data_IF_560983111805
#
_entry.id   IF_560983111805
#
_cell.length_a   1.000
_cell.length_b   1.000
_cell.length_c   1.000
_cell.angle_alpha   90.00
_cell.angle_beta   90.00
_cell.angle_gamma   90.00
#
_symmetry.space_group_name_H-M   'P 1'
#
loop_
_entity.id
_entity.type
_entity.pdbx_description
1 polymer ?
#
# COMPACT_ATOMS: atom_id res chain seq x y z
N UNK A 1 17.25 -10.37 0.80
CA UNK A 1 18.01 -9.92 -0.28
C UNK A 1 17.66 -8.33 -1.00
N UNK A 2 18.94 -7.94 -0.95
CA UNK A 2 18.72 -6.81 -1.67
C UNK A 2 19.26 -6.49 -3.29
N UNK A 3 18.27 -6.40 -3.96
CA UNK A 3 19.47 -6.01 -5.65
C UNK A 3 18.77 -4.56 -5.82
N UNK A 4 20.13 -4.23 -6.06
CA UNK A 4 20.35 -2.60 -5.97
C UNK A 4 21.24 -2.43 -4.88
N UNK A 5 21.35 -0.36 -4.73
CA UNK A 5 21.96 -0.03 -3.48
C UNK A 5 21.68 0.12 -2.32
N UNK A 6 22.04 -0.84 -1.29
CA UNK A 6 21.80 -0.82 0.17
C UNK A 6 21.56 0.56 0.54
N UNK A 7 21.97 1.61 0.19
CA UNK A 7 22.00 3.08 0.88
C UNK A 7 20.41 3.14 0.27
N UNK A 8 20.03 3.26 -0.80
CA UNK A 8 18.78 3.35 -1.06
C UNK A 8 17.70 3.27 -0.36
N UNK A 9 18.11 2.12 0.87
CA UNK A 9 17.01 1.67 1.44
C UNK A 9 16.30 2.36 2.57
N UNK A 10 17.16 3.58 2.73
CA UNK A 10 16.85 4.18 3.95
C UNK A 10 16.34 5.70 3.51
N UNK A 11 16.46 5.97 2.14
CA UNK A 11 16.16 7.39 1.52
C UNK A 11 14.86 7.34 1.81
N UNK A 12 14.21 8.72 2.43
CA UNK A 12 12.98 9.02 2.37
C UNK A 12 12.30 9.71 1.02
N UNK A 13 10.96 9.52 0.63
CA UNK A 13 10.26 9.02 -0.40
C UNK A 13 8.92 9.08 -0.31
N UNK A 14 7.99 9.92 -1.64
CA UNK A 14 6.69 9.94 -0.65
C UNK A 14 6.42 8.36 -1.00
N UNK A 15 5.09 7.87 -0.44
CA UNK A 15 4.46 6.30 -0.41
C UNK A 15 3.97 6.38 -1.51
N UNK A 16 3.03 7.43 -2.03
CA UNK A 16 2.31 7.71 -3.23
C UNK A 16 1.44 6.66 -2.52
N UNK A 17 0.43 6.00 -3.71
CA UNK A 17 -1.12 4.83 -3.66
C UNK A 17 -0.71 3.61 -2.74
N UNK A 18 0.69 3.68 -2.51
CA UNK A 18 1.26 2.62 -0.73
C UNK A 18 0.05 3.07 0.63
N UNK A 19 0.08 4.16 0.77
CA UNK A 19 -0.76 4.95 1.56
C UNK A 19 -2.23 4.78 2.10
N UNK A 20 -2.93 4.18 0.24
CA UNK A 20 -4.48 3.79 0.55
C UNK A 20 -4.65 2.43 1.22
N UNK A 21 -3.51 1.34 2.04
CA UNK A 21 -3.40 0.27 2.73
C UNK A 21 -4.31 1.53 4.00
N UNK A 22 -2.98 2.08 4.13
CA UNK A 22 -3.30 2.72 5.66
C UNK A 22 -4.86 3.43 6.13
N UNK A 23 -5.29 4.10 5.07
CA UNK A 23 -6.48 4.60 4.79
C UNK A 23 -7.41 3.30 4.54
N UNK A 24 -7.33 2.52 4.26
CA UNK A 24 -8.43 1.39 4.19
C UNK A 24 -8.63 0.45 5.11
N UNK A 25 -7.18 0.34 5.89
CA UNK A 25 -7.16 -0.60 7.33
C UNK A 25 -7.61 0.55 8.42
N UNK A 26 -7.27 1.74 8.66
CA UNK A 26 -8.41 2.82 9.70
C UNK A 26 -9.87 2.56 8.92
N UNK A 27 -10.53 3.05 7.58
CA UNK A 27 -11.63 2.65 7.27
C UNK A 27 -12.44 1.52 7.84
N UNK A 28 -11.72 0.42 7.42
CA UNK A 28 -12.21 -0.91 7.95
C UNK A 28 -12.47 -1.17 9.54
N UNK A 29 -11.33 -0.24 10.51
CA UNK A 29 -11.37 -0.72 11.47
C UNK A 29 -12.23 0.38 12.11
N UNK A 30 -12.79 1.35 11.57
CA UNK A 30 -13.47 2.35 11.96
C UNK A 30 -15.29 1.77 11.28
N UNK A 31 -15.22 0.69 10.72
CA UNK A 31 -16.59 0.31 10.34
C UNK A 31 -17.12 1.13 9.36
N UNK A 32 -16.29 1.88 8.18
CA UNK A 32 -16.67 2.60 7.24
C UNK A 32 -16.98 2.16 5.72
N UNK A 33 -16.44 0.88 6.16
CA UNK A 33 -16.72 -0.02 4.64
C UNK A 33 -16.85 -1.10 5.32
N UNK A 34 -18.19 -1.78 4.65
CA UNK A 34 -19.16 -2.82 5.02
C UNK A 34 -18.69 -3.84 4.39
N UNK A 35 -17.40 -3.79 3.63
CA UNK A 35 -16.93 -5.12 2.96
C UNK A 35 -15.94 -5.29 1.67
N UNK A 36 -15.53 -6.35 1.67
CA UNK A 36 -14.45 -6.11 0.75
C UNK A 36 -14.46 -5.93 -0.47
N UNK A 37 -15.71 -6.48 -1.47
CA UNK A 37 -16.56 -6.71 -2.40
C UNK A 37 -17.94 -5.65 -2.25
N UNK A 38 -18.21 -5.36 -1.38
CA UNK A 38 -19.17 -4.04 -1.10
C UNK A 38 -18.53 -2.83 -1.93
N UNK A 39 -19.67 -2.16 -3.23
CA UNK A 39 -19.41 -1.44 -3.57
C UNK A 39 -18.83 0.06 -2.64
N UNK A 40 -17.72 0.76 -3.01
CA UNK A 40 -17.28 1.77 -2.56
C UNK A 40 -17.62 3.29 -2.95
N UNK A 41 -18.01 3.90 -1.73
CA UNK A 41 -18.70 5.47 -2.27
C UNK A 41 -17.12 6.41 -3.42
N UNK A 42 -17.73 6.73 -4.64
CA UNK A 42 -17.18 7.31 -5.41
C UNK A 42 -16.35 6.16 -6.43
N UNK A 43 -16.30 4.72 -6.22
CA UNK A 43 -15.27 3.77 -6.97
C UNK A 43 -16.07 3.22 -8.07
N UNK A 44 -17.62 4.20 -8.37
CA UNK A 44 -18.36 3.42 -9.52
C UNK A 44 -18.72 1.98 -9.66
N UNK A 45 -19.40 1.99 -8.51
CA UNK A 45 -19.92 0.13 -8.19
C UNK A 45 -18.64 -0.92 -7.99
N UNK A 46 -17.22 -0.13 -7.86
CA UNK A 46 -16.14 -1.22 -7.33
C UNK A 46 -16.34 -1.15 -6.12
N UNK A 47 -16.27 -2.44 -5.66
CA UNK A 47 -15.30 -2.93 -3.91
C UNK A 47 -14.10 -2.19 -3.49
N UNK A 48 -13.87 -2.44 -2.45
CA UNK A 48 -12.47 -2.14 -1.65
C UNK A 48 -11.13 -2.92 -2.29
N UNK A 49 -11.05 -3.94 -2.70
CA UNK A 49 -10.48 -5.08 -3.34
C UNK A 49 -10.08 -4.06 -4.89
N UNK A 50 -10.89 -4.24 -5.57
CA UNK A 50 -10.93 -3.62 -6.96
C UNK A 50 -9.95 -2.25 -7.21
N UNK A 51 -10.72 -1.11 -5.82
CA UNK A 51 -10.05 0.23 -5.65
C UNK A 51 -8.67 0.04 -5.78
N UNK A 52 -8.29 -0.63 -4.24
CA UNK A 52 -6.62 -1.08 -4.28
C UNK A 52 -5.80 -1.49 -5.18
N UNK A 53 -6.28 -2.31 -6.18
CA UNK A 53 -5.68 -3.20 -7.44
C UNK A 53 -5.48 -1.99 -8.32
N UNK A 54 -6.69 -1.47 -8.84
CA UNK A 54 -6.81 -0.41 -9.79
C UNK A 54 -6.19 1.13 -9.28
N UNK A 55 -6.15 0.85 -8.07
CA UNK A 55 -5.56 2.33 -7.08
C UNK A 55 -6.80 3.56 -7.36
N UNK A 56 -8.22 3.45 -7.41
CA UNK A 56 -8.80 3.99 -8.19
C UNK A 56 -8.73 5.30 -6.64
N UNK A 57 -8.01 6.67 -7.15
CA UNK A 57 -8.16 7.58 -5.87
C UNK A 57 -9.65 8.41 -5.09
N UNK A 58 -10.88 8.50 -6.08
CA UNK A 58 -11.77 8.68 -5.65
C UNK A 58 -12.35 8.20 -3.97
N UNK A 59 -12.37 7.10 -4.04
CA UNK A 59 -13.01 6.03 -2.79
C UNK A 59 -12.17 6.69 -1.47
N UNK A 60 -11.03 6.48 -1.99
CA UNK A 60 -10.00 6.64 -0.50
C UNK A 60 -9.66 8.11 0.17
N UNK A 61 -9.75 9.35 -1.12
CA UNK A 61 -10.04 10.80 -0.80
C UNK A 61 -11.02 10.82 0.52
N UNK A 62 -12.51 10.41 -0.26
CA UNK A 62 -14.05 10.27 0.90
C UNK A 62 -13.51 9.74 2.14
N UNK A 63 -12.63 8.44 1.92
CA UNK A 63 -12.54 7.75 3.03
C UNK A 63 -11.62 8.72 4.37
N UNK A 64 -10.35 9.24 3.57
CA UNK A 64 -9.24 10.04 4.42
C UNK A 64 -10.30 11.28 4.94
N UNK A 65 -11.16 12.28 4.23
CA UNK A 65 -11.65 13.32 4.94
C UNK A 65 -12.72 12.32 6.21
N UNK A 66 -13.63 11.65 5.79
CA UNK A 66 -14.19 11.14 7.10
C UNK A 66 -13.38 10.60 7.99
N UNK A 67 -12.15 9.92 7.90
CA UNK A 67 -11.49 9.59 9.07
C UNK A 67 -11.46 11.13 9.63
N UNK A 68 -10.47 11.91 8.90
CA UNK A 68 -9.89 13.49 9.25
C UNK A 68 -8.33 13.31 9.56
N UNK A 69 -7.68 13.93 9.80
CA UNK A 69 -6.00 13.85 9.62
C UNK A 69 -5.51 13.68 11.31
N UNK A 70 -6.25 13.73 11.98
CA UNK A 70 -5.95 12.86 13.59
C UNK A 70 -6.10 11.50 13.38
N UNK A 71 -7.06 11.19 13.56
CA UNK A 71 -7.29 10.00 13.42
C UNK A 71 -6.03 9.37 12.52
N UNK A 72 -6.25 9.53 11.06
CA UNK A 72 -5.44 8.62 10.17
C UNK A 72 -4.58 8.88 10.43
N UNK A 73 -3.46 10.14 11.16
CA UNK A 73 -2.35 10.22 11.49
C UNK A 73 -1.70 8.91 12.63
N UNK A 74 -2.76 8.73 13.40
CA UNK A 74 -2.20 7.76 14.67
C UNK A 74 -2.43 6.42 13.57
N UNK A 75 -3.03 6.30 12.82
CA UNK A 75 -2.94 4.37 11.89
C UNK A 75 -1.62 5.11 11.15
N UNK A 76 -1.19 5.69 10.74
CA UNK A 76 -0.19 5.80 9.86
C UNK A 76 1.05 6.13 10.96
N UNK A 77 0.96 6.43 12.24
CA UNK A 77 2.20 6.35 13.09
C UNK A 77 2.42 4.58 13.38
N UNK A 78 1.33 3.93 13.70
CA UNK A 78 0.60 2.45 14.00
C UNK A 78 1.02 1.45 13.24
N UNK A 79 0.71 2.34 11.74
CA UNK A 79 1.38 0.74 10.54
C UNK A 79 2.84 0.78 10.86
N UNK A 80 3.90 1.64 11.00
CA UNK A 80 5.22 1.12 10.47
C UNK A 80 6.01 1.53 9.14
N UNK A 81 4.78 2.28 8.23
CA UNK A 81 5.14 2.51 7.40
C UNK A 81 5.39 4.00 7.17
N UNK A 82 5.57 4.60 7.83
CA UNK A 82 5.77 6.52 7.48
C UNK A 82 6.70 5.84 8.74
N UNK A 83 8.10 7.21 7.92
CA UNK A 83 9.77 7.57 8.32
C UNK A 83 9.06 9.18 9.24
N UNK A 84 9.45 8.90 10.23
CA UNK A 84 9.20 10.22 11.16
C UNK A 84 8.08 10.24 12.31
N UNK A 85 7.83 11.37 12.77
CA UNK A 85 6.42 11.65 13.42
C UNK A 85 5.31 12.47 12.10
N UNK A 86 4.50 12.32 12.33
CA UNK A 86 3.18 12.56 11.37
C UNK A 86 3.24 14.11 11.81
N UNK A 87 3.78 15.17 10.98
CA UNK A 87 3.36 16.15 11.21
C UNK A 87 1.93 16.81 11.47
N UNK A 88 1.75 17.90 12.09
CA UNK A 88 1.00 18.67 12.54
C UNK A 88 0.27 19.33 11.34
N UNK A 89 -1.17 19.09 11.23
CA UNK A 89 -1.65 19.57 10.07
C UNK A 89 -1.54 18.49 8.29
N UNK A 90 -0.82 17.31 8.50
CA UNK A 90 0.11 16.55 7.62
C UNK A 90 -1.21 16.51 6.27
N UNK A 91 -2.34 16.67 6.54
CA UNK A 91 -3.82 16.52 5.58
C UNK A 91 -4.48 18.36 5.41
N UNK A 92 -3.54 18.69 5.27
CA UNK A 92 -4.08 20.40 4.71
C UNK A 92 -4.68 20.53 3.46
N UNK A 93 -4.25 19.79 2.48
CA UNK A 93 -4.79 19.74 1.15
C UNK A 93 -6.20 18.79 1.27
N UNK A 94 -6.77 18.19 2.45
CA UNK A 94 -7.72 16.96 2.50
C UNK A 94 -7.14 15.74 1.89
N UNK A 95 -8.26 15.11 1.71
CA UNK A 95 -8.45 13.65 1.48
C UNK A 95 -7.55 13.43 0.16
N UNK A 96 -7.68 14.76 -0.93
CA UNK A 96 -7.33 14.51 -2.77
C UNK A 96 -5.44 14.35 -2.27
N UNK A 97 -5.21 14.77 -1.28
CA UNK A 97 -3.57 14.97 -0.80
C UNK A 97 -3.01 13.64 -0.30
N UNK A 98 -4.48 13.48 0.43
CA UNK A 98 -3.89 12.26 1.70
C UNK A 98 -4.15 10.54 1.10
N UNK A 99 -4.75 10.65 -0.36
CA UNK A 99 -4.48 9.38 -1.22
C UNK A 99 -3.47 8.83 -1.58
N UNK A 100 -2.31 10.29 -2.01
CA UNK A 100 -0.97 9.48 -1.96
C UNK A 100 0.42 9.79 -0.67
N UNK A 101 -0.12 10.27 0.22
CA UNK A 101 0.18 10.54 1.69
C UNK A 101 1.13 11.51 2.18
N UNK A 102 0.28 12.93 1.00
CA UNK A 102 0.88 14.02 1.58
C UNK A 102 1.84 14.52 1.22
N UNK A 103 2.64 14.86 2.84
CA UNK A 103 3.67 15.40 3.00
C UNK A 103 4.44 14.46 3.98
N UNK A 104 3.87 12.88 4.25
CA UNK A 104 4.58 11.86 4.93
C UNK A 104 5.35 11.19 3.73
N UNK A 105 6.64 10.99 4.87
CA UNK A 105 7.35 9.62 3.74
C UNK A 105 7.52 8.47 4.40
N UNK A 106 7.85 7.62 3.48
CA UNK A 106 8.21 6.17 3.25
C UNK A 106 9.72 6.09 3.31
N UNK A 107 10.36 4.97 3.35
CA UNK A 107 11.60 4.47 2.94
C UNK A 107 11.14 3.07 2.22
N UNK A 108 11.90 2.37 1.15
CA UNK A 108 12.30 0.99 0.48
C UNK A 108 12.19 -0.02 2.07
N UNK A 109 12.93 0.27 3.28
CA UNK A 109 12.75 -0.83 4.37
C UNK A 109 11.84 -0.74 4.99
N UNK A 110 10.58 0.43 4.97
CA UNK A 110 9.42 0.13 5.73
C UNK A 110 8.18 -0.36 5.05
N UNK A 111 8.44 0.13 4.13
CA UNK A 111 7.77 -0.36 2.89
C UNK A 111 7.72 -2.23 2.52
N UNK A 112 8.94 -2.65 2.87
CA UNK A 112 9.55 -3.99 3.04
C UNK A 112 8.65 -4.82 4.41
N UNK A 113 8.94 -3.89 5.31
CA UNK A 113 8.70 -4.70 6.41
C UNK A 113 7.60 -4.59 6.76
N UNK A 114 6.21 -3.72 6.07
CA UNK A 114 4.93 -3.73 5.82
C UNK A 114 4.64 -4.86 5.65
N UNK A 115 5.35 -5.21 4.09
CA UNK A 115 4.66 -6.91 3.35
C UNK A 115 5.41 -7.72 4.32
N UNK A 116 6.80 -8.03 4.94
CA UNK A 116 6.89 -9.10 5.81
C UNK A 116 5.96 -9.10 7.28
N UNK A 117 5.37 -7.98 7.86
CA UNK A 117 4.41 -8.06 8.82
C UNK A 117 3.49 -8.43 8.12
N UNK A 118 2.95 -8.29 7.29
CA UNK A 118 1.33 -9.04 6.52
C UNK A 118 1.68 -10.40 6.64
N UNK A 119 2.97 -11.16 5.66
CA UNK A 119 3.56 -11.88 5.76
C UNK A 119 3.35 -13.28 6.74
N UNK A 120 4.02 -12.63 7.67
CA UNK A 120 3.81 -13.33 8.75
C UNK A 120 3.07 -12.90 9.67
N UNK A 121 2.18 -12.10 9.65
CA UNK A 121 0.97 -11.99 10.62
C UNK A 121 1.18 -11.25 12.10
N UNK A 122 1.94 -10.45 12.07
CA UNK A 122 2.35 -9.43 12.88
C UNK A 122 1.43 -8.19 13.01
N UNK A 123 2.00 -7.91 14.57
CA UNK A 123 1.17 -6.47 14.22
C UNK A 123 1.25 -4.73 13.53
N UNK A 124 0.73 -4.63 13.16
CA UNK A 124 -0.76 -3.91 13.46
C UNK A 124 -1.46 -4.95 12.45
N UNK A 125 -1.28 -6.18 12.27
CA UNK A 125 -1.50 -6.67 10.63
C UNK A 125 -2.45 -7.87 11.31
N UNK A 126 -2.09 -8.43 12.29
CA UNK A 126 -2.56 -9.93 12.96
C UNK A 126 -3.92 -9.68 13.67
N UNK A 127 -4.69 -8.84 13.15
CA UNK A 127 -6.16 -8.98 13.85
C UNK A 127 -6.76 -8.90 12.46
N UNK A 128 -8.02 -8.76 12.97
CA UNK A 128 -8.89 -9.21 12.26
C UNK A 128 -9.13 -8.50 10.82
N UNK A 129 -9.07 -7.05 11.08
CA UNK A 129 -9.05 -5.92 10.27
C UNK A 129 -8.23 -5.75 9.59
N UNK A 130 -6.79 -6.59 9.87
CA UNK A 130 -5.97 -6.95 9.07
C UNK A 130 -5.59 -7.87 7.76
N UNK A 131 -6.72 -9.17 8.77
CA UNK A 131 -6.99 -9.98 7.83
C UNK A 131 -7.63 -9.54 6.77
N UNK A 132 -9.43 -8.67 7.12
CA UNK A 132 -10.08 -8.04 6.00
C UNK A 132 -9.20 -7.61 5.00
N UNK A 133 -7.95 -6.54 5.28
CA UNK A 133 -7.30 -6.28 4.38
C UNK A 133 -6.68 -6.85 3.47
N UNK A 134 -5.71 -7.42 4.21
CA UNK A 134 -5.20 -8.80 3.27
C UNK A 134 -5.80 -9.41 2.22
N UNK A 135 -6.78 -9.74 3.00
CA UNK A 135 -7.91 -10.13 1.71
C UNK A 135 -8.40 -9.03 0.54
N UNK A 136 -8.42 -8.17 0.85
CA UNK A 136 -8.41 -7.23 -0.20
C UNK A 136 -7.22 -6.66 -0.91
N UNK A 137 -6.31 -7.15 -0.38
CA UNK A 137 -4.84 -7.32 -1.12
C UNK A 137 -4.80 -7.85 -2.17
N UNK A 138 -4.86 -8.80 -2.13
CA UNK A 138 -5.35 -10.18 -3.23
C UNK A 138 -5.69 -9.71 -4.99
N UNK A 139 -4.14 -10.10 -5.65
CA UNK A 139 -4.69 -9.65 -7.04
C UNK A 139 -5.37 -11.12 -7.43
N UNK A 140 -6.06 -10.80 -7.88
CA UNK A 140 -7.30 -11.94 -8.68
C UNK A 140 -6.23 -11.76 -10.25
N UNK A 141 -6.19 -12.91 -10.68
CA UNK A 141 -6.17 -12.98 -12.47
C UNK A 141 -4.38 -13.49 -12.65
N UNK A 142 -3.73 -13.33 -11.41
CA UNK A 142 -1.84 -13.81 -11.48
C UNK A 142 -2.27 -15.20 -10.94
N UNK A 143 -1.46 -15.92 -11.64
CA UNK A 143 -1.06 -17.45 -11.94
C UNK A 143 -0.78 -17.86 -10.39
N UNK A 144 -0.73 -16.97 -9.18
CA UNK A 144 -0.02 -17.11 -8.19
C UNK A 144 -1.05 -16.56 -7.10
N UNK A 145 -1.01 -16.47 -6.06
CA UNK A 145 -2.02 -15.39 -4.88
C UNK A 145 -1.12 -14.63 -4.19
N UNK A 146 -0.64 -13.03 -4.56
CA UNK A 146 -0.27 -12.40 -4.23
C UNK A 146 -0.97 -11.40 -3.55
N UNK A 147 -0.42 -10.37 -2.75
CA UNK A 147 -1.14 -9.31 -1.74
C UNK A 147 -0.22 -8.66 -1.81
N UNK A 148 -0.52 -7.41 -2.65
CA UNK A 148 0.20 -6.36 -2.57
C UNK A 148 -0.42 -5.08 -3.27
N UNK A 149 0.60 -4.03 -3.29
CA UNK A 149 -0.38 -2.77 -3.40
C UNK A 149 0.78 -2.31 -4.20
N UNK A 150 0.46 -1.19 -4.90
CA UNK A 150 1.52 -1.01 -6.04
C UNK A 150 0.92 1.13 -5.74
N UNK A 151 2.02 1.50 -5.81
CA UNK A 151 1.93 3.51 -5.72
C UNK A 151 3.11 3.85 -6.68
N UNK A 152 1.90 5.12 -7.37
CA UNK A 152 2.74 5.97 -8.50
C UNK A 152 2.19 7.26 -7.88
N UNK A 153 3.35 8.36 -7.87
CA UNK A 153 3.01 9.74 -6.98
C UNK A 153 4.50 10.80 -7.19
N UNK A 154 4.85 11.76 -7.56
CA UNK A 154 6.06 12.28 -7.45
C UNK A 154 7.07 12.18 -8.41
N UNK A 155 7.28 10.84 -9.10
CA UNK A 155 7.95 10.35 -9.55
C UNK A 155 8.60 8.86 -8.92
N UNK A 156 7.85 8.51 -7.94
CA UNK A 156 8.26 7.05 -7.34
C UNK A 156 7.16 6.43 -7.84
N UNK A 157 7.79 5.23 -7.67
CA UNK A 157 6.83 4.51 -8.39
C UNK A 157 7.71 2.75 -7.47
N UNK A 158 6.19 2.58 -6.55
CA UNK A 158 6.43 1.57 -5.87
C UNK A 158 5.60 -0.09 -6.11
N UNK A 159 5.93 -0.99 -5.30
CA UNK A 159 4.98 -2.50 -6.04
C UNK A 159 5.68 -3.48 -3.98
N UNK A 160 4.57 -3.17 -3.20
CA UNK A 160 5.40 -3.89 -2.18
C UNK A 160 3.90 -5.06 -1.87
N UNK A 161 4.69 -5.77 -1.56
CA UNK A 161 3.65 -7.45 -1.00
C UNK A 161 4.58 -8.44 -0.52
N UNK A 162 3.17 -9.41 -0.75
CA UNK A 162 3.79 -10.98 -0.57
C UNK A 162 3.06 -12.18 -1.03
N UNK A 163 3.92 -13.26 -1.04
CA UNK A 163 3.28 -14.48 -1.62
C UNK A 163 3.41 -15.37 -1.11
N UNK A 164 3.86 -16.79 -2.16
CA UNK A 164 4.28 -17.82 -1.15
C UNK A 164 5.49 -17.84 -1.03
N UNK A 165 5.90 -18.34 0.33
CA UNK A 165 7.50 -17.82 0.94
C UNK A 165 7.91 -16.76 0.97
N UNK A 166 7.94 -15.73 0.12
CA UNK A 166 8.46 -14.34 0.58
C UNK A 166 7.30 -13.05 0.32
N UNK A 167 8.21 -12.00 1.04
CA UNK A 167 7.86 -10.80 0.97
C UNK A 167 8.68 -10.38 -0.42
N UNK A 168 8.46 -8.97 -1.50
CA UNK A 168 9.10 -8.07 -2.23
C UNK A 168 8.62 -7.21 -1.95
N UNK A 169 9.51 -6.06 -2.75
CA UNK A 169 9.20 -4.63 -2.19
C UNK A 169 10.17 -4.09 -3.49
N UNK A 170 9.50 -3.60 -4.10
CA UNK A 170 10.52 -3.17 -5.18
C UNK A 170 9.86 -1.69 -5.98
N UNK A 171 10.97 -0.65 -5.91
CA UNK A 171 11.20 0.69 -5.93
C UNK A 171 11.93 0.73 -7.44
N UNK A 172 11.19 1.78 -8.12
CA UNK A 172 11.89 2.71 -9.31
C UNK A 172 11.77 3.90 -9.31
N UNK A 173 12.57 5.29 -9.85
CA UNK A 173 12.44 6.29 -10.02
C UNK A 173 12.03 6.37 -11.76
N UNK A 174 11.23 7.45 -11.56
CA UNK A 174 10.46 7.90 -12.77
C UNK A 174 9.22 8.02 -13.59
N UNK A 175 9.11 8.43 -14.70
CA UNK A 175 7.63 8.59 -14.81
C UNK A 175 6.65 7.03 -14.90
N UNK A 176 5.22 7.94 -14.48
CA UNK A 176 4.33 6.41 -14.24
C UNK A 176 3.97 5.81 -15.69
N UNK A 177 4.83 6.14 -16.82
CA UNK A 177 4.45 5.33 -18.00
C UNK A 177 5.86 4.20 -18.19
N UNK A 178 6.91 4.09 -16.76
CA UNK A 178 7.46 3.10 -16.17
C UNK A 178 6.88 1.94 -15.15
N UNK A 179 5.83 2.17 -14.70
CA UNK A 179 4.50 0.87 -14.08
C UNK A 179 5.01 -0.14 -14.45
N UNK A 180 4.65 -0.36 -15.63
CA UNK A 180 5.10 -2.04 -16.30
C UNK A 180 6.22 -2.54 -15.78
N UNK A 181 7.53 -1.56 -15.57
CA UNK A 181 8.74 -2.33 -15.29
C UNK A 181 8.72 -2.91 -13.70
N UNK A 182 7.79 -2.31 -12.78
CA UNK A 182 7.71 -2.54 -11.30
C UNK A 182 7.02 -3.58 -11.18
N UNK A 183 5.94 -3.74 -11.95
CA UNK A 183 4.98 -4.44 -11.85
C UNK A 183 5.65 -6.05 -12.55
N UNK A 184 6.62 -5.71 -13.54
CA UNK A 184 7.00 -7.34 -14.33
C UNK A 184 7.96 -7.80 -12.85
N UNK A 185 9.23 -6.69 -12.26
CA UNK A 185 10.18 -6.69 -11.57
C UNK A 185 9.89 -7.54 -10.34
N UNK A 186 8.61 -7.02 -9.81
CA UNK A 186 8.06 -7.98 -8.56
C UNK A 186 7.57 -9.31 -8.73
N UNK A 187 6.33 -9.37 -10.22
CA UNK A 187 5.90 -10.64 -9.95
C UNK A 187 7.01 -11.72 -10.79
N UNK A 188 7.86 -11.35 -11.31
CA UNK A 188 8.56 -11.86 -11.76
C UNK A 188 9.83 -12.81 -10.80
N UNK A 189 9.60 -12.38 -9.30
CA UNK A 189 10.26 -13.08 -7.95
C UNK A 189 9.72 -14.37 -8.00
N UNK A 190 8.61 -14.50 -8.11
CA UNK A 190 8.37 -15.91 -8.40
C UNK A 190 7.89 -16.76 -9.52
N UNK A 191 7.84 -16.54 -10.17
CA UNK A 191 8.26 -17.10 -11.63
C UNK A 191 9.91 -17.70 -11.88
N UNK A 192 10.85 -16.57 -11.22
CA UNK A 192 12.24 -17.26 -11.24
C UNK A 192 12.57 -18.41 -10.51
N UNK A 193 11.59 -18.75 -9.85
CA UNK A 193 11.91 -20.38 -8.98
C UNK A 193 10.83 -20.54 -9.31
N UNK A 194 10.28 -21.01 -10.07
CA UNK A 194 9.77 -21.78 -11.03
C UNK A 194 10.29 -22.95 -12.27
N UNK A 195 11.60 -22.39 -12.79
CA UNK A 195 12.53 -22.82 -13.97
C UNK A 195 13.54 -23.54 -13.09
N UNK A 196 13.72 -23.61 -11.51
CA UNK A 196 14.81 -24.28 -10.86
C UNK A 196 13.86 -25.53 -10.12
N UNK A 197 12.89 -26.00 -10.67
CA UNK A 197 13.04 -27.55 -9.89
C UNK A 197 12.99 -28.41 -11.01
#
# INVERSE_FOLDING_TARGET
LVAGSKAEMDIAREPASTFKVVIAWAALDRGLIAGVEKPLEGAEGLGLRQSLQKSINPPFAILAEKLGGEVLGKYAERSGLIEGSIPKEWMRGGGKEAVHGADLKTTLRREHQMAVGWMRGTAPWNGEVGKTLQDALVWKGEKIVVRAKSGSYGGCLWMTGYGEGKAVTVFLEGAVSRRPEVLKAFFGRWELESVGR
#
